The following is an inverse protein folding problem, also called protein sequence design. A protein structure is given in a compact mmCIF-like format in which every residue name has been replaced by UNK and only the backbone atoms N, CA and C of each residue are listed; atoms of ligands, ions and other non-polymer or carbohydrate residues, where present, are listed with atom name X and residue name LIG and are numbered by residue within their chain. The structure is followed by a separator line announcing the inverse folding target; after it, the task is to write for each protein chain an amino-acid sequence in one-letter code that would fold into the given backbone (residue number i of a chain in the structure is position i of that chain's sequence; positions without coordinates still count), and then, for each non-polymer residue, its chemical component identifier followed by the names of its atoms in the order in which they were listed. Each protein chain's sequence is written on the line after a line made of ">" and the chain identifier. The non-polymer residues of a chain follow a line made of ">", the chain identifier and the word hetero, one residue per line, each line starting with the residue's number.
data_IF_133740649705
#
_entry.id   IF_133740649705
#
_cell.length_a   1.000
_cell.length_b   1.000
_cell.length_c   1.000
_cell.angle_alpha   90.00
_cell.angle_beta   90.00
_cell.angle_gamma   90.00
#
_symmetry.space_group_name_H-M   'P 1'
#
loop_
_entity.id
_entity.type
_entity.pdbx_description
1 polymer ?
#
# COMPACT_ATOMS: atom_id res chain seq x y z
N UNK A 1 37.56 26.16 -69.42
CA UNK A 1 36.70 25.69 -69.39
C UNK A 1 36.92 24.71 -67.75
N UNK A 2 36.27 25.46 -66.76
CA UNK A 2 36.89 25.11 -65.50
C UNK A 2 35.96 25.62 -63.98
N UNK A 3 34.69 26.55 -64.11
CA UNK A 3 34.38 27.36 -63.29
C UNK A 3 32.80 26.32 -62.80
N UNK A 4 32.34 25.59 -63.05
CA UNK A 4 30.91 24.83 -63.19
C UNK A 4 31.42 23.32 -61.80
N UNK A 5 32.21 23.47 -61.27
CA UNK A 5 32.33 21.60 -60.30
C UNK A 5 32.54 22.74 -59.23
N UNK A 6 32.88 23.71 -58.69
CA UNK A 6 32.86 24.09 -57.24
C UNK A 6 31.42 24.79 -56.55
N UNK A 7 29.95 25.02 -57.46
CA UNK A 7 28.94 25.67 -57.30
C UNK A 7 27.93 24.57 -56.74
N UNK A 8 28.06 23.33 -57.30
CA UNK A 8 27.08 21.62 -57.59
C UNK A 8 27.77 21.26 -55.80
N UNK A 9 29.33 22.00 -55.31
CA UNK A 9 29.18 21.25 -54.05
C UNK A 9 28.97 21.48 -52.81
N UNK A 10 28.69 23.04 -52.69
CA UNK A 10 28.02 24.24 -52.08
C UNK A 10 26.67 24.34 -51.79
N UNK A 11 26.45 23.74 -53.13
CA UNK A 11 24.20 23.63 -52.72
C UNK A 11 24.37 22.35 -52.41
N UNK A 12 25.23 21.30 -52.42
CA UNK A 12 24.82 20.07 -51.62
C UNK A 12 24.97 19.96 -50.89
N UNK A 13 25.92 20.56 -49.73
CA UNK A 13 26.27 20.77 -48.35
C UNK A 13 25.27 21.52 -47.81
N UNK A 14 24.88 22.44 -48.18
CA UNK A 14 23.95 23.09 -48.14
C UNK A 14 21.99 22.91 -47.88
N UNK A 15 21.64 21.73 -48.91
CA UNK A 15 20.88 20.82 -48.85
C UNK A 15 20.94 20.10 -47.93
N UNK A 16 21.93 19.23 -47.64
CA UNK A 16 22.23 18.43 -46.35
C UNK A 16 21.93 18.47 -44.86
N UNK A 17 22.59 19.57 -44.84
CA UNK A 17 22.19 20.76 -43.57
C UNK A 17 20.79 21.10 -43.57
N UNK A 18 20.34 21.55 -44.11
CA UNK A 18 18.66 21.63 -44.19
C UNK A 18 17.91 20.43 -43.97
N UNK A 19 17.76 19.45 -44.01
CA UNK A 19 17.58 18.30 -44.07
C UNK A 19 17.61 18.16 -42.30
N UNK A 20 19.09 17.87 -41.98
CA UNK A 20 19.49 17.50 -40.60
C UNK A 20 18.95 19.04 -39.71
N UNK A 21 18.66 19.41 -40.20
CA UNK A 21 17.69 20.84 -38.80
C UNK A 21 16.32 20.61 -38.94
N UNK A 22 15.98 20.15 -40.04
CA UNK A 22 14.57 19.43 -40.18
C UNK A 22 14.26 18.02 -39.19
N UNK A 23 15.15 17.70 -39.46
CA UNK A 23 15.23 15.98 -38.72
C UNK A 23 15.32 16.06 -36.90
N UNK A 24 16.35 17.16 -36.98
CA UNK A 24 16.00 17.86 -35.33
C UNK A 24 15.12 18.27 -34.49
N UNK A 25 14.57 19.39 -35.70
CA UNK A 25 12.98 19.95 -35.58
C UNK A 25 11.88 18.65 -35.17
N UNK A 26 11.81 17.54 -36.00
CA UNK A 26 10.80 16.61 -36.31
C UNK A 26 11.04 15.98 -34.95
N UNK A 27 12.17 15.39 -34.43
CA UNK A 27 12.64 14.92 -33.08
C UNK A 27 12.49 15.57 -32.04
N UNK A 28 12.83 16.91 -31.86
CA UNK A 28 12.22 17.54 -30.90
C UNK A 28 10.76 17.96 -30.47
N UNK A 29 9.86 17.88 -31.77
CA UNK A 29 8.35 17.80 -31.24
C UNK A 29 8.27 16.06 -30.92
N UNK A 30 8.68 15.12 -31.18
CA UNK A 30 8.56 13.78 -30.75
C UNK A 30 8.21 13.98 -29.51
N UNK A 31 9.67 14.13 -28.73
CA UNK A 31 10.50 14.59 -27.71
C UNK A 31 9.31 15.50 -26.80
N UNK A 32 8.61 15.95 -27.11
CA UNK A 32 7.47 17.17 -26.53
C UNK A 32 6.42 16.40 -26.55
N UNK A 33 6.19 15.79 -27.66
CA UNK A 33 4.73 14.57 -27.27
C UNK A 33 5.09 13.19 -26.37
N UNK A 34 6.04 13.66 -26.12
CA UNK A 34 6.83 11.96 -24.92
C UNK A 34 6.57 12.50 -23.50
N UNK A 35 6.66 13.63 -23.76
CA UNK A 35 6.88 14.40 -22.04
C UNK A 35 5.76 14.31 -22.14
N UNK A 36 4.82 15.57 -22.73
CA UNK A 36 3.38 15.63 -21.82
C UNK A 36 2.96 14.22 -21.43
N UNK A 37 3.11 13.09 -22.22
CA UNK A 37 2.02 12.18 -22.29
C UNK A 37 2.77 11.54 -21.26
N UNK A 38 4.31 10.99 -20.53
CA UNK A 38 4.49 10.80 -19.44
C UNK A 38 4.24 11.53 -18.21
N UNK A 39 4.07 13.15 -18.15
CA UNK A 39 3.23 14.10 -17.00
C UNK A 39 2.13 13.38 -16.82
N UNK A 40 0.92 13.14 -17.96
CA UNK A 40 -0.32 13.08 -18.03
C UNK A 40 -0.13 11.57 -16.96
N UNK A 41 0.17 10.43 -17.06
CA UNK A 41 0.75 9.23 -16.48
C UNK A 41 1.02 9.33 -15.36
N UNK A 42 2.20 10.70 -14.95
CA UNK A 42 2.38 11.00 -13.51
C UNK A 42 1.61 11.40 -12.84
N UNK A 43 0.68 12.17 -13.09
CA UNK A 43 -0.37 12.79 -12.70
C UNK A 43 -1.86 11.64 -12.28
N UNK A 44 -1.75 10.98 -13.18
CA UNK A 44 -2.82 9.94 -12.83
C UNK A 44 -2.09 9.02 -11.90
N UNK A 45 -0.91 8.39 -11.70
CA UNK A 45 -0.25 7.78 -10.44
C UNK A 45 -0.44 8.31 -9.36
N UNK A 46 -0.09 9.57 -9.48
CA UNK A 46 -0.15 10.90 -8.13
C UNK A 46 -1.88 10.43 -7.73
N UNK A 47 -2.47 11.13 -8.54
CA UNK A 47 -4.02 10.53 -8.22
C UNK A 47 -4.64 8.89 -7.33
N UNK A 48 -3.92 8.35 -7.85
CA UNK A 48 -3.87 6.93 -7.76
C UNK A 48 -3.65 6.24 -6.35
N UNK A 49 -2.08 7.49 -6.24
CA UNK A 49 -1.38 6.84 -4.85
C UNK A 49 -1.80 7.77 -3.90
N UNK A 50 -2.54 8.90 -4.27
CA UNK A 50 -2.84 10.03 -2.82
C UNK A 50 -4.30 9.16 -2.90
N UNK A 51 -5.10 8.19 -3.72
CA UNK A 51 -6.15 8.16 -3.13
C UNK A 51 -6.16 6.63 -1.73
N UNK A 52 -4.99 5.81 -3.00
CA UNK A 52 -4.31 4.57 -1.57
C UNK A 52 -4.16 5.33 -0.28
N UNK A 53 -2.96 6.29 -0.48
CA UNK A 53 -2.68 6.67 1.03
C UNK A 53 -3.95 7.44 1.68
N UNK A 54 -5.04 8.21 1.38
CA UNK A 54 -5.91 7.62 2.60
C UNK A 54 -6.70 6.78 2.97
N UNK A 55 -6.67 5.50 1.77
CA UNK A 55 -7.13 4.73 1.88
C UNK A 55 -6.13 3.64 3.22
N UNK A 56 -4.42 3.75 2.85
CA UNK A 56 -4.08 2.85 4.10
C UNK A 56 -3.89 4.54 5.10
N UNK A 57 -3.81 5.24 5.27
CA UNK A 57 -3.91 6.20 6.40
C UNK A 57 -5.11 6.16 7.42
N UNK A 58 -6.36 5.58 6.37
CA UNK A 58 -7.66 4.57 7.26
C UNK A 58 -7.72 3.85 7.98
N UNK A 59 -6.76 3.04 7.48
CA UNK A 59 -6.57 1.71 7.60
C UNK A 59 -6.08 1.38 9.02
N UNK A 60 -4.34 2.76 8.93
CA UNK A 60 -3.64 2.61 9.77
C UNK A 60 -3.88 3.55 10.99
N UNK A 61 -5.49 4.08 11.20
CA UNK A 61 -5.85 4.64 12.22
C UNK A 61 -6.83 3.77 12.68
N UNK A 62 -7.51 2.53 12.05
CA UNK A 62 -8.76 1.79 12.37
C UNK A 62 -7.93 1.42 13.64
N UNK A 63 -8.06 1.79 15.08
CA UNK A 63 -7.95 0.91 16.19
C UNK A 63 -9.15 -0.36 16.03
N UNK A 64 -8.86 -1.46 16.33
CA UNK A 64 -9.64 -2.10 16.43
C UNK A 64 -10.50 -2.35 17.39
N UNK A 65 -11.73 -2.44 17.10
CA UNK A 65 -12.90 -2.36 17.96
C UNK A 65 -12.96 -4.01 18.89
N UNK A 66 -13.69 -3.50 19.70
CA UNK A 66 -14.06 -5.46 20.36
C UNK A 66 -15.31 -5.84 19.34
N UNK A 67 -16.14 -5.22 18.62
CA UNK A 67 -16.60 -5.56 17.81
C UNK A 67 -15.83 -6.61 16.65
N UNK A 68 -15.01 -6.18 16.28
CA UNK A 68 -13.71 -6.93 15.16
C UNK A 68 -13.24 -7.84 15.67
N UNK A 69 -13.22 -7.92 17.07
CA UNK A 69 -12.72 -9.20 17.59
C UNK A 69 -13.54 -10.51 17.54
N UNK A 70 -15.19 -9.78 18.31
CA UNK A 70 -16.10 -10.94 18.30
C UNK A 70 -16.06 -11.61 16.81
N UNK A 71 -16.06 -11.06 15.43
CA UNK A 71 -16.14 -11.71 14.25
C UNK A 71 -15.01 -13.18 14.06
N UNK A 72 -14.02 -12.74 14.92
CA UNK A 72 -13.09 -13.96 14.59
C UNK A 72 -13.27 -14.72 15.31
N UNK A 73 -14.08 -14.81 16.58
CA UNK A 73 -14.36 -16.07 17.64
C UNK A 73 -15.36 -16.88 16.54
N UNK A 74 -15.28 -18.43 17.24
CA UNK A 74 -16.63 -18.94 16.96
C UNK A 74 -17.76 -18.72 17.90
N UNK A 75 -18.55 -18.95 18.12
CA UNK A 75 -19.95 -19.01 18.84
C UNK A 75 -19.43 -19.66 20.28
N UNK A 76 -19.57 -20.32 20.11
CA UNK A 76 -19.05 -21.67 21.74
C UNK A 76 -18.19 -21.12 22.33
N UNK A 77 -17.36 -19.74 22.06
CA UNK A 77 -15.78 -19.73 22.51
C UNK A 77 -16.39 -18.14 23.44
N UNK A 78 -17.07 -17.70 22.70
CA UNK A 78 -17.89 -16.33 22.73
C UNK A 78 -18.30 -15.99 23.99
N UNK A 79 -19.11 -17.30 24.34
CA UNK A 79 -20.06 -17.57 25.59
C UNK A 79 -19.16 -17.63 27.00
N UNK A 80 -17.87 -18.13 26.55
CA UNK A 80 -17.05 -18.48 27.93
C UNK A 80 -16.08 -17.26 27.89
N UNK A 81 -16.08 -15.90 27.21
CA UNK A 81 -15.24 -14.97 27.15
C UNK A 81 -15.66 -14.00 27.52
N UNK A 82 -14.85 -13.25 28.32
CA UNK A 82 -15.23 -11.53 28.20
C UNK A 82 -14.69 -10.60 27.65
N UNK A 83 -15.18 -9.50 26.83
CA UNK A 83 -14.12 -8.83 26.17
C UNK A 83 -14.49 -7.32 27.03
N UNK A 84 -13.23 -6.02 27.16
CA UNK A 84 -12.93 -5.57 27.47
C UNK A 84 -12.11 -4.55 26.74
N UNK A 85 -12.85 -2.76 26.45
CA UNK A 85 -11.67 -2.29 25.41
C UNK A 85 -11.04 -1.76 26.35
N UNK A 86 -10.07 -1.36 26.39
CA UNK A 86 -8.81 -0.93 27.09
C UNK A 86 -8.61 0.57 26.04
N UNK A 87 -7.70 1.17 26.23
CA UNK A 87 -6.95 2.46 25.62
C UNK A 87 -6.13 2.11 24.75
N UNK A 88 -5.16 1.56 24.69
CA UNK A 88 -4.48 0.59 23.24
C UNK A 88 -4.69 -0.83 23.06
N UNK A 89 -5.45 -1.69 24.12
CA UNK A 89 -5.91 -3.25 23.93
C UNK A 89 -7.12 -3.24 24.24
N UNK A 90 -7.16 -4.40 23.41
CA UNK A 90 -8.72 -5.36 23.91
C UNK A 90 -8.23 -5.94 24.73
N UNK A 91 -8.70 -6.66 26.31
CA UNK A 91 -8.72 -7.36 27.13
C UNK A 91 -9.77 -8.52 26.82
N UNK A 92 -9.44 -9.71 26.87
CA UNK A 92 -9.80 -11.25 26.77
C UNK A 92 -9.54 -12.00 27.48
N UNK A 93 -11.13 -11.87 28.83
CA UNK A 93 -11.25 -12.96 30.15
C UNK A 93 -11.86 -13.91 30.08
N UNK A 94 -11.08 -15.12 30.60
CA UNK A 94 -12.11 -16.08 30.69
C UNK A 94 -12.91 -15.83 31.69
N UNK A 95 -14.67 -16.32 31.26
CA UNK A 95 -15.21 -16.37 33.00
C UNK A 95 -15.26 -17.71 33.29
N UNK A 96 -14.31 -18.44 32.95
CA UNK A 96 -14.09 -19.53 33.79
C UNK A 96 -13.04 -20.59 33.12
N UNK A 97 -12.85 -21.76 33.80
CA UNK A 97 -11.50 -22.29 33.14
C UNK A 97 -11.28 -23.08 31.98
N UNK A 98 -11.03 -22.69 30.86
CA UNK A 98 -11.26 -23.01 29.60
C UNK A 98 -10.57 -24.68 29.57
N UNK A 99 -10.03 -24.94 29.64
CA UNK A 99 -9.18 -26.67 29.97
C UNK A 99 -8.33 -26.08 28.51
N UNK A 100 -7.17 -27.41 28.52
CA UNK A 100 -6.25 -27.19 27.66
C UNK A 100 -6.60 -26.88 25.77
N UNK A 101 -8.04 -27.34 25.65
CA UNK A 101 -8.83 -27.57 24.50
C UNK A 101 -9.28 -26.29 24.11
N UNK A 102 -9.95 -25.52 24.55
CA UNK A 102 -10.56 -23.94 24.32
C UNK A 102 -9.76 -23.65 24.62
N UNK A 103 -8.47 -23.45 25.47
CA UNK A 103 -7.85 -22.78 25.38
C UNK A 103 -7.13 -22.22 24.60
N UNK A 104 -6.59 -23.22 23.77
CA UNK A 104 -5.59 -23.73 22.88
C UNK A 104 -6.11 -23.18 21.47
N UNK A 105 -7.44 -23.40 21.15
CA UNK A 105 -8.46 -22.57 20.17
C UNK A 105 -8.56 -21.18 20.49
N UNK A 106 -8.77 -20.52 21.55
CA UNK A 106 -8.25 -19.13 22.12
C UNK A 106 -7.47 -18.78 21.86
N UNK A 107 -6.09 -19.31 22.36
CA UNK A 107 -4.52 -19.01 22.04
C UNK A 107 -3.54 -18.87 20.49
N UNK A 108 -4.89 -19.75 19.89
CA UNK A 108 -4.66 -19.81 18.46
C UNK A 108 -4.94 -18.65 17.36
N UNK A 109 -6.41 -18.32 17.85
CA UNK A 109 -7.24 -17.31 17.34
C UNK A 109 -6.82 -15.84 17.51
N UNK A 110 -6.10 -15.84 18.95
CA UNK A 110 -5.55 -14.71 19.61
C UNK A 110 -4.29 -14.11 18.96
N UNK A 111 -3.38 -15.38 18.56
CA UNK A 111 -1.84 -15.21 17.79
C UNK A 111 -2.26 -14.91 16.70
N UNK A 112 -2.58 -15.84 15.91
CA UNK A 112 -2.53 -15.99 14.23
C UNK A 112 -3.43 -14.87 13.91
N UNK A 113 -4.43 -14.71 14.06
CA UNK A 113 -5.63 -13.96 13.35
C UNK A 113 -5.15 -12.25 13.83
N UNK A 114 -5.35 -12.12 15.36
CA UNK A 114 -5.49 -11.10 16.29
C UNK A 114 -4.04 -10.18 16.43
N UNK A 115 -2.69 -10.67 16.33
CA UNK A 115 -2.04 -10.29 16.70
C UNK A 115 -1.37 -10.10 18.02
N UNK A 116 -2.63 -10.94 18.92
CA UNK A 116 -2.39 -10.93 20.24
C UNK A 116 -1.34 -12.10 21.33
N UNK A 117 -1.63 -11.80 22.51
CA UNK A 117 -0.61 -11.88 23.23
C UNK A 117 -1.70 -12.52 24.41
N UNK A 118 -0.37 -13.84 25.29
CA UNK A 118 -1.62 -13.77 26.54
C UNK A 118 -0.84 -13.69 27.73
N UNK A 119 -0.81 -13.50 28.43
CA UNK A 119 -0.67 -12.74 29.52
C UNK A 119 -0.95 -13.59 31.35
N UNK A 120 -0.25 -14.13 31.40
CA UNK A 120 -0.05 -15.27 32.56
C UNK A 120 -0.28 -14.11 33.76
N UNK A 121 -1.23 -13.68 34.49
CA UNK A 121 -1.11 -13.21 36.02
C UNK A 121 -1.59 -14.02 37.11
N UNK A 122 -1.83 -15.41 36.98
CA UNK A 122 -2.42 -16.44 37.86
C UNK A 122 -4.01 -16.37 37.87
N UNK A 123 -4.78 -15.54 38.62
CA UNK A 123 -6.16 -15.04 38.77
C UNK A 123 -6.33 -13.94 38.05
N UNK A 124 -5.39 -13.34 37.12
CA UNK A 124 -5.88 -12.01 36.30
C UNK A 124 -4.99 -12.67 35.37
N UNK A 125 -5.02 -14.09 34.51
CA UNK A 125 -4.47 -14.35 33.25
C UNK A 125 -5.32 -14.22 32.29
N UNK A 126 -5.14 -13.19 31.45
CA UNK A 126 -5.67 -12.81 29.79
C UNK A 126 -5.30 -12.58 28.82
N UNK A 127 -6.25 -12.60 27.61
CA UNK A 127 -5.24 -12.70 26.41
C UNK A 127 -5.40 -10.78 26.30
N UNK A 128 -4.68 -10.49 25.38
CA UNK A 128 -4.48 -9.09 25.32
C UNK A 128 -4.54 -8.98 23.70
N UNK A 129 -5.08 -7.89 22.97
CA UNK A 129 -5.21 -7.64 21.29
C UNK A 129 -5.04 -6.75 21.13
N UNK A 130 -3.39 -6.01 20.47
CA UNK A 130 -3.32 -4.50 20.22
C UNK A 130 -4.38 -4.13 19.38
N UNK A 131 -4.67 -2.49 19.67
CA UNK A 131 -5.86 -1.98 18.83
C UNK A 131 -5.41 -1.48 17.64
N UNK A 132 -3.94 -1.00 17.65
CA UNK A 132 -3.64 -0.60 16.30
C UNK A 132 -3.22 -1.90 15.43
N UNK A 133 -3.37 -1.22 14.46
CA UNK A 133 -3.45 -2.74 13.03
C UNK A 133 -2.41 -2.57 12.43
#
# INVERSE_FOLDING_TARGET
>A
MGVAKANAGSEREETDIKDILKRIDDLTRVLKIILDDLNGVSRMLRVHVESRFEEDLNQERRLRSVNDVYKVFPQDLLELLYFEEADDYIIIKPKQYLGSENFAKVASIVREHLKGEYVSHGRESHFRVPRRI
#
